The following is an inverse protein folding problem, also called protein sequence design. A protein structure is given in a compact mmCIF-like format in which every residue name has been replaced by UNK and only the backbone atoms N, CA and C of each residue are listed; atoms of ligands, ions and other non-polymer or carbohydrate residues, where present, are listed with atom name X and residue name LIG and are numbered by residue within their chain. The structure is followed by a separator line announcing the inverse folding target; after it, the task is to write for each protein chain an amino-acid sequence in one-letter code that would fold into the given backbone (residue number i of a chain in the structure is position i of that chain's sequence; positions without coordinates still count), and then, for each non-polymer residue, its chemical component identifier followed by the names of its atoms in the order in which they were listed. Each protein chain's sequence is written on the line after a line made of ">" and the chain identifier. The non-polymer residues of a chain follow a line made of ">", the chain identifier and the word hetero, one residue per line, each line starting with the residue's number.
data_IF_786138862160
#
_entry.id   IF_786138862160
#
_cell.length_a   1.000
_cell.length_b   1.000
_cell.length_c   1.000
_cell.angle_alpha   90.00
_cell.angle_beta   90.00
_cell.angle_gamma   90.00
#
_symmetry.space_group_name_H-M   'P 1'
#
loop_
_entity.id
_entity.type
_entity.pdbx_description
1 polymer ?
#
# COMPACT_ATOMS: atom_id res chain seq x y z
N UNK A 1 13.20 7.89 -9.84
CA UNK A 1 11.92 6.97 -8.50
C UNK A 1 12.14 5.60 -9.13
N UNK A 2 12.28 4.59 -8.29
CA UNK A 2 12.53 3.41 -8.71
C UNK A 2 10.77 2.89 -9.13
N UNK A 3 10.97 3.01 -10.28
CA UNK A 3 9.76 2.07 -10.85
C UNK A 3 9.47 0.51 -10.55
N UNK A 4 8.96 -0.14 -10.17
CA UNK A 4 9.00 -1.02 -9.71
C UNK A 4 7.81 -1.88 -10.66
N UNK A 5 7.78 -2.88 -11.69
CA UNK A 5 6.87 -3.42 -12.13
C UNK A 5 6.06 -4.32 -11.73
N UNK A 6 6.21 -4.93 -10.43
CA UNK A 6 5.85 -5.79 -9.88
C UNK A 6 5.66 -5.19 -8.26
N UNK A 7 4.35 -5.52 -7.65
CA UNK A 7 3.78 -5.23 -6.30
C UNK A 7 5.41 -6.40 -5.63
N UNK A 8 6.11 -5.41 -4.59
CA UNK A 8 6.83 -5.89 -3.83
C UNK A 8 5.93 -7.15 -3.52
N UNK A 9 5.22 -6.86 -2.50
CA UNK A 9 4.32 -7.91 -1.93
C UNK A 9 3.89 -9.16 -2.51
N UNK A 10 4.04 -10.37 -2.27
CA UNK A 10 3.77 -11.50 -2.83
C UNK A 10 1.99 -11.22 -2.25
N UNK A 11 1.34 -11.58 -3.37
CA UNK A 11 -0.22 -12.14 -3.22
C UNK A 11 -0.12 -13.25 -1.97
N UNK A 12 -1.77 -13.09 -1.41
CA UNK A 12 -1.94 -13.93 -0.19
C UNK A 12 -0.83 -13.69 0.76
N UNK A 13 0.04 -12.94 1.01
CA UNK A 13 1.12 -12.63 1.84
C UNK A 13 0.62 -11.66 3.46
N UNK A 14 0.71 -11.93 4.31
CA UNK A 14 0.69 -10.93 5.28
C UNK A 14 2.16 -10.82 5.79
N UNK A 15 2.39 -9.17 5.64
CA UNK A 15 3.73 -8.80 5.82
C UNK A 15 3.58 -7.87 7.23
N UNK A 16 4.28 -8.36 8.00
CA UNK A 16 4.39 -7.47 9.65
C UNK A 16 5.54 -6.75 9.19
N UNK A 17 5.62 -5.16 10.59
CA UNK A 17 6.63 -4.85 10.53
C UNK A 17 6.98 -3.96 9.54
N UNK A 18 6.33 -3.50 8.39
CA UNK A 18 6.17 -2.44 7.50
C UNK A 18 6.83 -1.41 7.64
N UNK A 19 8.16 -1.06 7.58
CA UNK A 19 9.01 0.30 8.07
C UNK A 19 8.67 0.97 6.79
N UNK A 20 7.72 1.75 6.65
CA UNK A 20 7.01 2.34 5.63
C UNK A 20 6.40 3.68 6.26
N UNK A 21 6.96 5.53 6.18
CA UNK A 21 6.58 6.19 6.83
C UNK A 21 5.11 6.58 6.44
N UNK A 22 5.06 6.33 5.14
CA UNK A 22 3.48 6.13 4.68
C UNK A 22 3.07 5.91 3.59
N UNK A 23 1.97 5.83 2.91
CA UNK A 23 1.42 4.68 1.61
C UNK A 23 0.19 6.02 1.35
N UNK A 24 0.24 6.21 -0.07
CA UNK A 24 -0.94 6.29 -0.87
C UNK A 24 -1.64 5.38 -1.89
N UNK A 25 -2.99 5.42 -1.80
CA UNK A 25 -3.62 4.63 -2.87
C UNK A 25 -4.32 5.91 -3.74
N UNK A 26 -4.29 5.68 -4.94
CA UNK A 26 -4.88 6.78 -5.81
C UNK A 26 -6.26 5.54 -6.63
N UNK A 27 -7.05 6.61 -6.81
CA UNK A 27 -8.35 5.68 -7.47
C UNK A 27 -8.61 6.24 -8.97
N UNK A 28 -9.16 5.98 -10.01
CA UNK A 28 -9.19 6.72 -11.06
C UNK A 28 -10.48 8.29 -11.28
N UNK A 29 -11.19 7.70 -10.07
CA UNK A 29 -11.67 9.23 -9.63
C UNK A 29 -10.82 10.10 -8.79
N UNK A 30 -9.81 9.82 -9.17
CA UNK A 30 -8.87 11.37 -8.12
C UNK A 30 -8.86 10.98 -6.50
N UNK A 31 -9.76 10.17 -6.01
CA UNK A 31 -9.95 10.08 -4.61
C UNK A 31 -8.49 9.39 -3.99
N UNK A 32 -7.90 9.95 -2.68
CA UNK A 32 -6.73 8.99 -2.34
C UNK A 32 -7.19 9.30 -0.90
N UNK A 33 -6.36 7.90 -0.44
CA UNK A 33 -5.96 7.16 0.76
C UNK A 33 -4.99 7.14 1.37
N UNK A 34 -4.54 7.92 1.97
CA UNK A 34 -2.81 8.02 2.77
C UNK A 34 -3.23 7.50 4.72
N UNK A 35 -2.23 6.66 4.48
CA UNK A 35 -2.13 5.61 5.63
C UNK A 35 -0.62 6.06 6.33
N UNK A 36 -0.80 6.78 7.28
CA UNK A 36 0.61 7.03 7.95
C UNK A 36 1.16 6.17 9.04
N UNK A 37 2.51 6.08 8.52
CA UNK A 37 3.23 4.53 9.75
C UNK A 37 2.18 3.23 9.53
N UNK A 38 1.93 2.67 8.48
CA UNK A 38 1.57 1.24 8.15
C UNK A 38 2.46 0.48 9.23
N UNK A 39 2.08 -0.30 9.93
CA UNK A 39 2.46 -1.53 10.29
C UNK A 39 2.61 -3.11 9.74
N UNK A 40 1.47 -3.09 9.48
CA UNK A 40 0.52 -4.32 9.10
C UNK A 40 0.00 -4.15 7.50
N UNK A 41 0.50 -5.63 6.60
CA UNK A 41 -0.31 -5.41 5.18
C UNK A 41 -0.77 -6.75 4.92
N UNK A 42 -1.45 -6.76 4.96
CA UNK A 42 -2.55 -8.45 4.34
C UNK A 42 -2.85 -8.17 2.98
N UNK A 43 -2.54 -8.60 1.95
CA UNK A 43 -2.79 -8.82 0.42
C UNK A 43 -3.70 -10.27 0.20
N UNK A 44 -5.02 -9.79 -0.30
CA UNK A 44 -5.83 -10.87 -0.57
C UNK A 44 -6.47 -10.23 -2.00
N UNK A 45 -7.43 -11.43 -2.38
CA UNK A 45 -8.25 -11.52 -3.19
C UNK A 45 -9.11 -10.28 -3.56
N UNK A 46 -9.71 -9.46 -2.64
CA UNK A 46 -10.15 -8.54 -2.46
C UNK A 46 -9.97 -7.08 -2.04
N UNK A 47 -8.56 -7.04 -2.02
CA UNK A 47 -8.15 -6.33 -1.90
C UNK A 47 -6.80 -6.11 -0.76
N UNK A 48 -6.24 -4.56 -0.27
CA UNK A 48 -5.83 -4.90 1.12
C UNK A 48 -6.06 -4.52 2.29
N UNK A 49 -5.73 -5.28 3.47
CA UNK A 49 -5.79 -4.53 4.49
C UNK A 49 -4.49 -4.02 5.43
N UNK A 50 -5.04 -3.06 6.28
CA UNK A 50 -3.66 -2.36 6.41
C UNK A 50 -4.45 -2.21 8.62
N UNK A 51 -2.81 -2.09 9.24
CA UNK A 51 -3.13 -1.48 10.52
C UNK A 51 -2.12 -0.66 10.43
N UNK A 52 -2.07 0.75 11.02
CA UNK A 52 -1.56 1.51 11.72
C UNK A 52 -0.82 1.62 12.95
N UNK A 53 0.08 2.43 12.99
CA UNK A 53 0.90 2.38 14.81
C UNK A 53 -0.17 2.53 15.17
N UNK A 54 -1.24 2.90 15.27
CA UNK A 54 -2.81 3.34 16.12
C UNK A 54 -3.48 2.24 16.20
N UNK A 55 -3.24 1.09 15.73
CA UNK A 55 -4.33 -0.05 15.69
C UNK A 55 -5.40 0.27 14.95
N UNK A 56 -4.96 1.53 13.88
CA UNK A 56 -6.11 1.37 13.51
C UNK A 56 -6.34 0.60 12.11
N UNK A 57 -7.32 -0.03 11.25
CA UNK A 57 -7.40 -0.95 10.74
C UNK A 57 -8.51 -0.26 9.43
N UNK A 58 -7.47 -0.44 8.69
CA UNK A 58 -8.19 0.60 6.59
C UNK A 58 -8.30 -0.85 6.06
N UNK A 59 -9.48 -1.25 5.34
CA UNK A 59 -9.67 -2.15 4.08
C UNK A 59 -9.60 -1.01 3.15
N UNK A 60 -9.01 -1.45 2.14
CA UNK A 60 -8.79 -0.89 0.68
C UNK A 60 -8.85 -1.92 -0.31
N UNK A 61 -10.12 -1.67 -0.91
CA UNK A 61 -10.79 -2.43 -1.96
C UNK A 61 -9.64 -2.07 -3.14
N UNK A 62 -9.67 -3.39 -4.16
CA UNK A 62 -9.15 -3.31 -5.72
C UNK A 62 -9.82 -2.03 -6.36
N UNK A 63 -9.17 -1.56 -7.58
CA UNK A 63 -9.46 -0.81 -8.25
C UNK A 63 -8.74 1.05 -7.98
N UNK A 64 -8.00 0.57 -7.09
CA UNK A 64 -6.69 1.66 -7.29
C UNK A 64 -5.56 1.96 -8.29
N UNK A 65 -5.19 2.76 -9.08
CA UNK A 65 -4.56 3.04 -10.35
C UNK A 65 -3.13 2.79 -9.81
N UNK A 66 -3.03 3.92 -8.46
CA UNK A 66 -1.27 4.10 -8.04
C UNK A 66 -1.55 3.93 -6.54
N UNK A 67 0.21 3.15 -6.20
CA UNK A 67 0.59 2.68 -5.12
C UNK A 67 1.45 3.70 -5.14
N UNK A 68 1.42 4.92 -3.63
CA UNK A 68 3.16 5.03 -3.56
C UNK A 68 3.20 4.99 -2.09
N UNK A 69 4.81 5.11 -1.40
CA UNK A 69 5.05 4.58 -0.32
C UNK A 69 6.33 4.93 -0.27
N UNK A 70 6.56 5.89 0.80
CA UNK A 70 7.77 6.71 1.12
C UNK A 70 8.44 5.49 2.24
N UNK A 71 9.74 4.87 2.39
CA UNK A 71 9.88 3.76 3.28
C UNK A 71 10.61 4.73 4.66
N UNK A 72 11.23 4.64 6.11
CA UNK A 72 11.50 5.35 7.06
C UNK A 72 12.45 5.87 6.59
N UNK A 73 13.23 5.31 5.83
CA UNK A 73 14.67 6.09 5.40
C UNK A 73 14.99 7.00 4.15
N UNK A 74 13.30 7.64 3.80
CA UNK A 74 13.06 8.43 3.00
C UNK A 74 13.08 7.95 1.31
N UNK A 75 13.26 6.69 1.22
CA UNK A 75 13.26 6.18 -0.12
C UNK A 75 11.61 6.16 -0.40
N UNK A 76 11.40 6.19 -1.75
CA UNK A 76 10.27 6.71 -2.55
C UNK A 76 10.36 5.67 -3.51
N UNK A 77 9.17 4.97 -3.12
CA UNK A 77 8.67 3.96 -4.33
C UNK A 77 7.15 4.31 -5.23
N UNK A 78 7.20 3.98 -6.38
CA UNK A 78 5.90 3.85 -7.30
C UNK A 78 5.58 1.98 -7.70
N UNK A 79 4.05 2.38 -7.56
CA UNK A 79 3.50 1.05 -8.28
C UNK A 79 2.55 1.30 -8.95
N UNK A 80 2.34 0.98 -9.79
CA UNK A 80 1.62 1.21 -11.11
C UNK A 80 0.76 -0.23 -11.41
N UNK A 81 -0.93 -0.11 -10.66
CA UNK A 81 -1.99 -1.10 -11.57
C UNK A 81 -1.90 -2.17 -11.13
N UNK A 82 -2.79 -2.51 -9.72
CA UNK A 82 -2.97 -4.25 -9.71
C UNK A 82 -4.42 -4.63 -9.83
N UNK A 83 -4.19 -5.49 -10.82
CA UNK A 83 -5.00 -5.95 -11.88
C UNK A 83 -6.67 -6.00 -11.27
N UNK A 84 -7.78 -5.81 -12.25
CA UNK A 84 -8.93 -5.73 -11.92
C UNK A 84 -9.05 -7.63 -11.83
#
# INVERSE_FOLDING_TARGET
>A
MKETGKSLFPWAKEVKDLHEAFRTYVWANGERLTIKKPKFLTVSDNGHRLADQNNRSYYVSYGWLYLFWENEDKKKYQFYYQRP
#
